data_IF_276413194649
#
_entry.id   IF_276413194649
#
_cell.length_a   1.000
_cell.length_b   1.000
_cell.length_c   1.000
_cell.angle_alpha   90.00
_cell.angle_beta   90.00
_cell.angle_gamma   90.00
#
_symmetry.space_group_name_H-M   'P 1'
#
loop_
_entity.id
_entity.type
_entity.pdbx_description
1 polymer ?
#
# COMPACT_ATOMS: atom_id res chain seq x y z
N UNK A 1 -2.89 -7.31 -11.76
CA UNK A 1 -4.42 -7.37 -11.41
C UNK A 1 -4.42 -5.17 -10.79
N UNK A 2 -5.50 -4.86 -11.16
CA UNK A 2 -5.81 -3.07 -10.82
C UNK A 2 -5.99 -3.21 -9.38
N UNK A 3 -5.07 -2.32 -8.59
CA UNK A 3 -5.23 -2.59 -7.27
C UNK A 3 -6.44 -1.27 -7.24
N UNK A 4 -7.60 -1.86 -6.27
CA UNK A 4 -8.98 -0.81 -6.23
C UNK A 4 -8.45 -0.33 -5.11
N UNK A 5 -8.59 1.07 -5.66
CA UNK A 5 -9.11 2.04 -3.92
C UNK A 5 -10.23 2.40 -3.62
N UNK A 6 -10.44 1.79 -2.17
CA UNK A 6 -11.83 1.61 -1.71
C UNK A 6 -12.35 3.23 -1.73
N UNK A 7 -12.97 3.77 -2.15
CA UNK A 7 -13.40 5.66 -2.35
C UNK A 7 -14.56 5.32 -1.04
N UNK A 8 -14.78 5.12 0.34
CA UNK A 8 -15.64 4.64 1.14
C UNK A 8 -14.14 5.40 2.22
N UNK A 9 -13.34 4.36 2.16
CA UNK A 9 -12.28 4.68 3.26
C UNK A 9 -11.40 5.96 2.72
N UNK A 10 -11.43 6.78 1.44
CA UNK A 10 -11.03 8.00 1.10
C UNK A 10 -12.09 8.79 1.66
N UNK A 11 -13.08 8.66 1.26
CA UNK A 11 -14.24 10.14 1.85
C UNK A 11 -14.39 9.94 3.17
N UNK A 12 -14.03 8.79 4.06
CA UNK A 12 -14.04 8.52 5.93
C UNK A 12 -13.03 9.28 5.69
N UNK A 13 -11.93 9.46 5.50
CA UNK A 13 -10.47 10.39 5.62
C UNK A 13 -10.27 11.57 5.09
N UNK A 14 -11.38 11.90 4.41
CA UNK A 14 -11.28 13.22 4.14
C UNK A 14 -12.56 13.71 4.89
N UNK A 15 -13.18 13.40 5.38
CA UNK A 15 -14.26 13.65 6.52
C UNK A 15 -13.96 14.09 7.74
N UNK A 16 -12.61 13.34 8.03
CA UNK A 16 -11.73 13.29 9.43
C UNK A 16 -10.73 14.48 9.39
N UNK A 17 -10.13 14.50 8.57
CA UNK A 17 -8.90 15.45 7.94
C UNK A 17 -8.88 16.65 7.52
N UNK A 18 -10.08 16.47 6.42
CA UNK A 18 -9.69 17.44 5.43
C UNK A 18 -9.34 17.29 3.78
N UNK A 19 -9.95 17.09 3.21
CA UNK A 19 -9.65 17.07 1.39
C UNK A 19 -8.53 17.54 1.39
N UNK A 20 -7.71 18.76 1.35
CA UNK A 20 -6.43 19.34 1.66
C UNK A 20 -5.79 18.69 2.25
N UNK A 21 -6.03 17.84 3.12
CA UNK A 21 -5.16 16.84 3.78
C UNK A 21 -4.95 15.67 3.32
N UNK A 22 -6.43 15.19 2.45
CA UNK A 22 -6.09 14.04 2.17
C UNK A 22 -4.58 13.67 1.09
N UNK A 23 -4.73 14.80 0.40
CA UNK A 23 -3.98 14.84 -0.94
C UNK A 23 -2.93 15.20 -0.52
N UNK A 24 -2.08 15.49 0.64
CA UNK A 24 -1.35 15.34 1.32
C UNK A 24 -0.78 14.18 2.12
N UNK A 25 -1.63 13.67 2.51
CA UNK A 25 -1.36 12.02 3.20
C UNK A 25 -0.91 11.35 2.05
N UNK A 26 -2.04 11.47 1.23
CA UNK A 26 -2.02 10.04 0.02
C UNK A 26 -0.45 10.67 -0.36
N UNK A 27 0.14 11.66 -0.67
CA UNK A 27 1.90 12.32 -1.42
C UNK A 27 2.46 11.73 -0.23
N UNK A 28 2.22 11.70 0.91
CA UNK A 28 3.46 11.19 1.82
C UNK A 28 3.65 9.58 2.08
N UNK A 29 1.90 9.11 1.90
CA UNK A 29 2.29 7.80 2.03
C UNK A 29 2.48 6.49 0.44
N UNK A 30 2.22 7.56 -0.52
CA UNK A 30 2.89 7.37 -1.08
C UNK A 30 4.32 7.13 -1.67
N UNK A 31 5.22 8.04 -1.03
CA UNK A 31 5.96 8.08 -1.09
C UNK A 31 7.46 7.27 0.04
N UNK A 32 6.48 6.95 0.97
CA UNK A 32 6.72 5.64 2.16
C UNK A 32 6.53 4.24 1.41
N UNK A 33 5.34 3.92 0.70
CA UNK A 33 5.22 3.17 -0.17
C UNK A 33 6.31 2.45 -1.44
N UNK A 34 6.82 3.62 -1.61
CA UNK A 34 7.80 3.85 -2.77
C UNK A 34 9.29 3.71 -2.61
N UNK A 35 9.55 3.78 -1.11
CA UNK A 35 10.34 3.32 -0.42
C UNK A 35 10.41 2.34 -0.23
N UNK A 36 8.93 1.55 0.62
CA UNK A 36 9.24 0.53 0.94
C UNK A 36 9.36 -0.92 -0.38
N UNK A 37 8.59 -0.34 -1.63
CA UNK A 37 8.81 -1.03 -2.80
C UNK A 37 10.50 -1.37 -3.32
N UNK A 38 11.19 -0.14 -2.95
CA UNK A 38 12.77 -0.49 -3.30
C UNK A 38 13.44 -1.24 -2.01
N UNK A 39 12.76 -1.19 -1.38
CA UNK A 39 13.27 -2.00 -0.13
C UNK A 39 13.27 -3.76 -0.07
N UNK A 40 11.95 -3.56 -0.80
CA UNK A 40 11.39 -5.09 -1.47
C UNK A 40 12.47 -5.52 -2.35
N UNK A 41 12.59 -4.31 -3.54
CA UNK A 41 13.57 -4.79 -4.76
C UNK A 41 15.04 -4.77 -4.14
N UNK A 42 15.54 -4.44 -3.15
CA UNK A 42 17.20 -4.82 -2.85
C UNK A 42 17.59 -6.19 -2.59
N UNK A 43 16.86 -7.25 -2.28
CA UNK A 43 16.96 -8.67 -1.94
C UNK A 43 16.94 -8.36 -0.71
N UNK A 44 15.74 -8.40 0.04
CA UNK A 44 15.69 -8.13 1.52
C UNK A 44 15.45 -9.47 2.19
N UNK A 45 16.36 -9.79 3.06
CA UNK A 45 15.72 -11.44 4.13
C UNK A 45 14.26 -11.35 4.41
N UNK A 46 13.91 -12.57 4.76
CA UNK A 46 12.25 -13.13 4.85
C UNK A 46 11.59 -12.12 6.27
N UNK A 47 12.42 -11.43 6.72
CA UNK A 47 11.86 -10.72 8.28
C UNK A 47 11.77 -9.49 7.66
N UNK A 48 13.15 -9.01 6.82
CA UNK A 48 12.42 -7.48 6.57
C UNK A 48 11.29 -7.84 5.61
N UNK A 49 11.07 -8.10 4.86
CA UNK A 49 9.92 -8.54 3.89
C UNK A 49 8.57 -8.75 4.79
N UNK A 50 8.81 -9.55 6.20
CA UNK A 50 7.77 -9.01 7.20
C UNK A 50 7.37 -7.93 7.52
N UNK A 51 8.89 -6.72 8.22
CA UNK A 51 8.60 -5.54 8.74
C UNK A 51 7.74 -4.83 7.63
N UNK A 52 8.52 -5.04 6.61
CA UNK A 52 7.91 -3.88 5.15
C UNK A 52 5.99 -4.56 5.25
N UNK A 53 5.68 -5.63 5.08
CA UNK A 53 4.58 -6.02 5.24
C UNK A 53 3.86 -5.38 6.01
N UNK A 54 3.94 -5.74 7.14
CA UNK A 54 3.40 -4.93 8.58
C UNK A 54 3.10 -3.89 8.57
N UNK A 55 4.27 -2.51 8.01
CA UNK A 55 3.75 -1.40 7.62
C UNK A 55 2.74 -0.68 6.70
N UNK A 56 3.52 -1.46 5.05
CA UNK A 56 2.61 -1.64 4.33
C UNK A 56 1.18 -1.84 4.44
N UNK A 57 0.77 -3.11 4.95
CA UNK A 57 -0.92 -3.14 5.98
C UNK A 57 -1.02 -1.96 6.29
N UNK A 58 -0.52 -1.55 7.78
CA UNK A 58 -1.34 -0.78 8.19
C UNK A 58 -1.55 0.64 7.76
N UNK A 59 -0.85 1.19 6.53
CA UNK A 59 -0.77 1.90 5.32
C UNK A 59 -2.20 2.22 4.37
N UNK A 60 -2.34 0.47 4.06
CA UNK A 60 -2.77 0.09 2.80
C UNK A 60 -4.29 0.37 3.82
N UNK A 61 -4.15 -0.39 4.87
CA UNK A 61 -5.82 0.04 5.41
C UNK A 61 -6.60 1.35 5.75
N UNK A 62 -5.69 2.29 5.56
CA UNK A 62 -6.13 3.43 5.98
C UNK A 62 -6.26 4.26 5.04
N UNK A 63 -5.98 4.06 4.03
CA UNK A 63 -5.64 4.73 2.45
C UNK A 63 -6.92 3.73 1.52
N UNK A 64 -7.25 2.82 1.56
CA UNK A 64 -8.48 1.91 1.13
C UNK A 64 -7.79 1.26 0.32
N UNK A 65 -6.03 1.07 0.36
CA UNK A 65 -5.61 -0.40 -0.57
C UNK A 65 -6.04 -1.43 0.19
N UNK A 66 -7.37 -1.86 -0.15
CA UNK A 66 -7.55 -3.09 0.76
C UNK A 66 -7.04 -4.27 0.75
N UNK A 67 -7.11 -4.87 -1.05
CA UNK A 67 -6.55 -5.56 -1.92
C UNK A 67 -4.95 -5.79 -1.45
N UNK A 68 -4.23 -4.84 -1.19
CA UNK A 68 -2.47 -4.70 -0.62
C UNK A 68 -2.61 -4.77 0.41
N UNK A 69 -3.41 -4.56 1.31
CA UNK A 69 -3.03 -4.66 2.84
C UNK A 69 -3.50 -6.16 3.23
N UNK A 70 -4.53 -6.97 2.68
CA UNK A 70 -4.55 -8.47 2.49
C UNK A 70 -3.67 -9.21 1.90
N UNK A 71 -2.92 -8.81 0.85
CA UNK A 71 -1.44 -9.45 0.36
C UNK A 71 -0.35 -9.27 1.55
N UNK A 72 -0.63 -8.03 1.87
CA UNK A 72 0.72 -7.56 3.10
C UNK A 72 0.35 -8.41 4.34
N UNK A 73 -0.65 -8.49 4.64
CA UNK A 73 -1.21 -9.43 6.29
C UNK A 73 -0.96 -11.22 5.85
N UNK A 74 -0.61 -11.33 4.42
CA UNK A 74 -0.42 -12.58 4.78
C UNK A 74 0.94 -13.01 3.93
N UNK A 75 1.85 -11.80 3.63
CA UNK A 75 2.89 -11.85 3.61
C UNK A 75 3.41 -11.71 4.78
N UNK A 76 2.73 -11.19 5.46
CA UNK A 76 3.25 -11.78 7.35
C UNK A 76 2.78 -12.45 7.99
N UNK A 77 1.72 -13.21 7.88
CA UNK A 77 1.32 -14.50 8.39
C UNK A 77 2.59 -15.27 7.75
N UNK A 78 2.87 -15.48 6.67
CA UNK A 78 3.94 -16.50 5.89
C UNK A 78 4.76 -16.43 6.58
N UNK A 79 5.63 -15.40 6.76
CA UNK A 79 6.72 -14.92 7.07
C UNK A 79 7.22 -15.62 9.18
N UNK A 80 5.66 -14.93 9.73
CA UNK A 80 5.33 -15.76 11.20
C UNK A 80 5.55 -17.70 10.91
N UNK A 81 4.83 -17.89 9.91
CA UNK A 81 5.11 -19.64 9.95
C UNK A 81 6.51 -20.34 8.69
N UNK A 82 7.28 -19.00 8.51
CA UNK A 82 8.59 -19.54 7.95
C UNK A 82 8.61 -20.46 6.90
N UNK A 83 7.54 -19.75 6.31
CA UNK A 83 7.50 -19.91 4.63
C UNK A 83 7.97 -19.67 3.58
N UNK A 84 9.78 -19.68 4.20
CA UNK A 84 10.19 -18.67 3.40
C UNK A 84 10.25 -18.53 2.05
N UNK A 85 10.06 -19.67 1.40
CA UNK A 85 9.87 -20.26 -0.08
C UNK A 85 8.93 -19.55 -0.29
N UNK A 86 7.82 -19.55 -0.28
CA UNK A 86 6.28 -18.71 -0.81
C UNK A 86 6.82 -17.54 -0.39
N UNK A 87 7.07 -17.09 0.73
CA UNK A 87 7.61 -15.48 0.36
C UNK A 87 8.55 -14.80 -0.69
N UNK A 88 9.73 -15.68 -1.55
CA UNK A 88 10.30 -16.08 -2.10
C UNK A 88 9.74 -15.84 -3.64
N UNK A 89 8.77 -16.73 -3.61
CA UNK A 89 7.58 -17.06 -5.10
C UNK A 89 6.67 -15.83 -5.09
N UNK A 90 5.98 -15.17 -4.09
CA UNK A 90 5.14 -14.35 -3.91
C UNK A 90 5.93 -12.69 -4.06
N UNK A 91 6.82 -12.94 -3.85
CA UNK A 91 7.52 -10.99 -3.37
C UNK A 91 7.30 -10.29 -4.80
N UNK A 92 7.67 -10.75 -5.99
CA UNK A 92 7.55 -10.58 -7.71
C UNK A 92 5.95 -9.72 -7.73
N UNK A 93 4.74 -10.66 -7.25
CA UNK A 93 3.77 -10.10 -7.37
C UNK A 93 3.41 -9.31 -6.21
N UNK A 94 3.88 -9.14 -4.53
CA UNK A 94 3.48 -8.39 -3.65
C UNK A 94 4.06 -7.21 -4.20
N UNK A 95 5.12 -7.34 -4.54
CA UNK A 95 6.17 -5.97 -5.31
C UNK A 95 5.16 -5.26 -6.91
N UNK A 96 4.90 -6.33 -7.58
CA UNK A 96 4.26 -5.39 -8.08
C UNK A 96 3.04 -4.65 -7.93
N UNK A 97 2.41 -5.21 -7.33
CA UNK A 97 0.68 -4.81 -6.42
C UNK A 97 1.34 -3.19 -5.44
N UNK A 98 2.65 -3.37 -4.93
CA UNK A 98 2.59 -2.02 -4.26
C UNK A 98 3.33 -1.17 -5.64
N UNK A 99 3.90 -1.25 -6.28
CA UNK A 99 4.55 -0.40 -6.94
C UNK A 99 3.23 -0.04 -8.39
N UNK A 100 1.93 -0.66 -8.37
CA UNK A 100 0.53 -0.38 -8.87
C UNK A 100 0.03 0.51 -7.71
N UNK A 101 0.06 0.05 -6.64
CA UNK A 101 -0.53 1.11 -5.76
C UNK A 101 0.17 2.74 -5.34
N UNK A 102 1.50 2.58 -5.29
CA UNK A 102 2.43 3.60 -5.39
C UNK A 102 1.82 4.58 -6.58
N UNK A 103 1.87 3.98 -7.85
CA UNK A 103 1.55 5.07 -8.92
C UNK A 103 -0.23 5.56 -8.67
N UNK A 104 -1.37 4.89 -8.46
CA UNK A 104 -2.24 4.73 -8.34
C UNK A 104 -2.56 6.36 -7.27
N UNK A 105 -1.49 5.79 -5.62
CA UNK A 105 -1.72 7.39 -5.25
C UNK A 105 -1.19 8.32 -4.98
N UNK A 106 -0.14 8.39 -6.08
CA UNK A 106 0.64 9.54 -6.75
C UNK A 106 -0.41 10.27 -7.36
N UNK A 107 -1.02 9.76 -8.68
CA UNK A 107 -2.36 9.99 -9.51
C UNK A 107 -3.31 10.67 -8.60
N UNK A 108 -3.80 10.19 -7.75
CA UNK A 108 -4.62 10.50 -7.02
C UNK A 108 -4.29 11.52 -6.35
N UNK A 109 -3.57 12.07 -5.66
CA UNK A 109 -2.32 13.07 -4.63
C UNK A 109 -2.63 14.37 -5.89
N UNK A 110 -1.65 13.79 -6.81
CA UNK A 110 -1.47 15.06 -7.35
C UNK A 110 -2.84 15.51 -9.01
N UNK A 111 -4.38 15.19 -8.25
CA UNK A 111 -5.49 15.25 -9.32
C UNK A 111 -6.64 15.21 -7.95
N UNK A 112 -6.70 16.76 -7.75
CA UNK A 112 -8.03 16.95 -6.44
C UNK A 112 -8.97 16.55 -7.42
N UNK A 113 -9.03 16.57 -8.45
CA UNK A 113 -10.55 16.31 -9.43
C UNK A 113 -11.19 14.51 -9.38
N UNK A 114 -9.78 13.84 -9.16
CA UNK A 114 -10.01 12.26 -9.12
C UNK A 114 -10.58 12.18 -7.49
N UNK A 115 -9.59 12.88 -6.61
CA UNK A 115 -10.62 12.91 -4.86
C UNK A 115 -11.94 13.23 -5.10
N UNK A 116 -12.36 13.84 -5.52
CA UNK A 116 -13.44 15.29 -5.57
C UNK A 116 -14.60 14.30 -6.21
N UNK A 117 -13.77 13.19 -6.96
CA UNK A 117 -15.10 12.32 -7.93
C UNK A 117 -15.32 10.99 -6.79
N UNK A 118 -14.39 10.96 -6.10
CA UNK A 118 -14.47 9.69 -5.04
C UNK A 118 -15.25 9.97 -3.93
N UNK A 119 -15.26 11.37 -2.96
CA UNK A 119 -16.06 11.79 -1.91
C UNK A 119 -17.42 12.20 -2.68
#
# INVERSE_FOLDING_TARGET
MPTTINSETIKRLADEVGEDTVSLLLNVFSDELEQYSKQLSAHPSVDQIGEISHAIKSSAASFGADDLALMAQECEYRVKQGQDDWMIDHLPEFRQMVEGMVVEYKQLAGNNELINRML
#
